data_IF_802484873426
#
_entry.id   IF_802484873426
#
_cell.length_a   1.000
_cell.length_b   1.000
_cell.length_c   1.000
_cell.angle_alpha   90.00
_cell.angle_beta   90.00
_cell.angle_gamma   90.00
#
_symmetry.space_group_name_H-M   'P 1'
#
loop_
_entity.id
_entity.type
_entity.pdbx_description
1 polymer ?
#
# COMPACT_ATOMS: atom_id res chain seq x y z
N UNK A 1 0.64 -40.14 12.71
CA UNK A 1 0.94 -40.63 11.51
C UNK A 1 -0.96 -40.65 10.31
N UNK A 2 -1.08 -39.91 9.52
CA UNK A 2 -0.29 -39.08 8.21
C UNK A 2 -0.66 -37.86 8.79
N UNK A 3 0.03 -37.00 7.80
CA UNK A 3 0.04 -35.74 7.61
C UNK A 3 -0.89 -35.49 6.40
N UNK A 4 -1.68 -34.62 6.62
CA UNK A 4 -2.48 -33.62 5.34
C UNK A 4 -2.14 -31.88 5.41
N UNK A 5 -0.71 -32.13 5.17
CA UNK A 5 -0.64 -30.69 5.31
C UNK A 5 -0.53 -30.43 3.37
N UNK A 6 -1.35 -29.89 3.01
CA UNK A 6 -1.74 -29.51 1.29
C UNK A 6 -2.85 -28.62 1.41
N UNK A 7 -3.06 -27.70 2.33
CA UNK A 7 -3.92 -26.20 2.17
C UNK A 7 -3.17 -25.01 2.82
N UNK A 8 -2.30 -24.82 2.91
CA UNK A 8 -1.46 -23.34 2.57
C UNK A 8 -0.66 -22.87 1.96
N UNK A 9 -0.79 -23.12 0.65
CA UNK A 9 -0.10 -22.44 -0.03
C UNK A 9 -1.22 -22.56 -1.46
N UNK A 10 -0.44 -21.13 -2.53
CA UNK A 10 -1.47 -20.31 -2.63
C UNK A 10 -2.15 -19.16 -1.75
N UNK A 11 -1.74 -17.90 -1.39
CA UNK A 11 -1.52 -17.04 -2.52
C UNK A 11 -0.12 -16.28 -1.67
N UNK A 12 1.12 -16.41 -1.67
CA UNK A 12 2.19 -15.58 -1.28
C UNK A 12 2.73 -15.08 -2.45
N UNK A 13 2.13 -14.63 -2.92
CA UNK A 13 2.70 -13.56 -4.37
C UNK A 13 2.45 -12.06 -3.87
N UNK A 14 3.62 -11.64 -3.12
CA UNK A 14 3.24 -10.20 -3.60
C UNK A 14 4.91 -9.54 -2.52
N UNK A 15 6.11 -9.60 -3.67
CA UNK A 15 7.38 -9.30 -3.22
C UNK A 15 8.11 -9.24 -1.64
N UNK A 16 8.66 -10.42 -1.97
CA UNK A 16 9.98 -10.63 -0.99
C UNK A 16 11.14 -10.26 -1.71
N UNK A 17 12.17 -9.09 -1.34
CA UNK A 17 13.31 -9.32 -2.00
C UNK A 17 14.38 -9.31 -0.84
N UNK A 18 14.86 -10.42 -0.47
CA UNK A 18 16.06 -10.74 -0.22
C UNK A 18 17.09 -9.70 0.93
N UNK A 19 17.98 -9.87 1.89
CA UNK A 19 18.67 -9.44 3.08
C UNK A 19 20.01 -9.76 2.67
N UNK A 20 21.01 -8.66 3.03
CA UNK A 20 22.10 -8.78 2.96
C UNK A 20 23.22 -8.19 4.13
N UNK A 21 23.46 -8.57 5.09
CA UNK A 21 24.58 -8.14 6.14
C UNK A 21 25.63 -7.20 5.92
N UNK A 22 26.28 -6.13 6.64
CA UNK A 22 26.77 -6.53 8.35
C UNK A 22 26.97 -4.72 8.76
N UNK A 23 27.03 -4.62 9.38
CA UNK A 23 27.64 -3.46 10.49
C UNK A 23 27.10 -2.97 11.52
N UNK A 24 27.61 -3.08 12.46
CA UNK A 24 27.15 -2.07 13.92
C UNK A 24 27.56 -0.42 14.25
N UNK A 25 26.44 -0.42 14.05
CA UNK A 25 26.40 1.18 14.92
C UNK A 25 25.02 1.73 15.53
N UNK A 26 25.22 1.53 16.77
CA UNK A 26 24.13 2.39 18.09
C UNK A 26 24.12 3.65 17.69
N UNK A 27 23.16 4.64 16.87
CA UNK A 27 22.54 5.72 17.05
C UNK A 27 21.46 6.08 16.42
N UNK A 28 20.61 6.20 16.87
CA UNK A 28 19.20 7.27 16.07
C UNK A 28 19.22 6.73 14.88
N UNK A 29 17.89 5.78 14.24
CA UNK A 29 17.37 5.46 12.82
C UNK A 29 17.04 7.19 12.49
N UNK A 30 17.66 8.10 11.94
CA UNK A 30 17.31 8.76 10.97
C UNK A 30 17.03 8.41 9.75
N UNK A 31 15.79 8.19 9.63
CA UNK A 31 14.88 7.77 8.27
C UNK A 31 15.91 9.34 7.18
N UNK A 32 16.94 10.02 6.94
CA UNK A 32 17.32 10.99 6.40
C UNK A 32 17.06 10.55 5.10
N UNK A 33 16.87 9.80 4.63
CA UNK A 33 16.50 9.47 2.84
C UNK A 33 15.44 8.40 2.38
N UNK A 34 13.68 9.23 2.56
CA UNK A 34 13.16 9.11 1.93
C UNK A 34 12.87 9.47 0.71
N UNK A 35 13.57 9.36 -0.19
CA UNK A 35 12.77 9.94 -1.57
C UNK A 35 11.62 10.66 -1.50
N UNK A 36 11.13 11.45 -1.49
CA UNK A 36 9.72 12.01 -1.80
C UNK A 36 9.15 11.54 -2.98
N UNK A 37 8.31 10.69 -3.02
CA UNK A 37 7.53 10.17 -4.42
C UNK A 37 7.36 11.50 -5.40
N UNK A 38 7.34 10.85 -6.74
CA UNK A 38 7.02 12.17 -8.06
C UNK A 38 5.45 12.36 -7.91
N UNK A 39 5.01 11.30 -8.10
CA UNK A 39 3.24 11.02 -7.85
C UNK A 39 2.77 10.01 -7.07
N UNK A 40 1.55 10.21 -6.24
CA UNK A 40 0.73 9.39 -6.06
C UNK A 40 -0.85 8.86 -6.96
N UNK A 41 -0.76 7.61 -7.35
CA UNK A 41 -2.04 6.89 -7.49
C UNK A 41 -2.77 6.64 -6.91
N UNK A 42 -3.95 7.59 -6.59
CA UNK A 42 -5.07 7.13 -5.59
C UNK A 42 -6.07 6.35 -6.11
N UNK A 43 -6.17 4.92 -6.43
CA UNK A 43 -7.51 4.58 -6.13
C UNK A 43 -8.89 4.36 -5.03
N UNK A 44 -9.74 5.08 -5.39
CA UNK A 44 -10.52 5.29 -4.74
C UNK A 44 -12.38 3.99 -4.58
N UNK A 45 -13.19 4.79 -4.33
CA UNK A 45 -14.40 3.81 -4.44
C UNK A 45 -15.46 4.09 -5.88
N UNK A 46 -14.98 4.43 -6.43
CA UNK A 46 -16.25 5.15 -7.69
C UNK A 46 -16.94 3.61 -8.51
N UNK A 47 -15.90 2.63 -8.70
CA UNK A 47 -16.66 1.42 -8.75
C UNK A 47 -16.44 0.24 -8.08
N UNK A 48 -16.37 0.76 -6.81
CA UNK A 48 -15.97 -0.46 -5.52
C UNK A 48 -17.15 -1.98 -5.38
N UNK A 49 -18.57 -1.13 -5.69
CA UNK A 49 -19.53 -2.43 -5.63
C UNK A 49 -18.94 -3.46 -7.05
N UNK A 50 -19.47 -2.85 -8.41
CA UNK A 50 -19.35 -3.41 -9.54
C UNK A 50 -18.11 -4.32 -9.56
N UNK A 51 -16.98 -4.17 -8.59
CA UNK A 51 -15.24 -4.85 -8.85
C UNK A 51 -15.81 -6.04 -7.34
N UNK A 52 -16.32 -5.53 -6.36
CA UNK A 52 -16.64 -6.67 -5.59
C UNK A 52 -17.60 -7.89 -6.82
N UNK A 53 -18.79 -7.62 -6.96
CA UNK A 53 -19.67 -8.19 -7.84
C UNK A 53 -18.79 -8.80 -8.72
N UNK A 54 -18.10 -8.51 -9.56
CA UNK A 54 -16.95 -9.12 -10.77
C UNK A 54 -15.77 -10.05 -9.96
N UNK A 55 -15.30 -9.47 -8.84
CA UNK A 55 -14.58 -10.64 -8.17
C UNK A 55 -15.49 -11.59 -7.48
N UNK A 56 -16.49 -12.07 -6.92
CA UNK A 56 -17.80 -13.09 -6.77
C UNK A 56 -17.69 -13.81 -7.73
N UNK A 57 -18.16 -13.14 -9.16
CA UNK A 57 -18.25 -14.06 -10.46
C UNK A 57 -16.59 -14.71 -10.68
N UNK A 58 -15.78 -14.37 -10.63
CA UNK A 58 -14.42 -14.73 -11.02
C UNK A 58 -13.84 -15.57 -9.70
N UNK A 59 -14.52 -15.70 -8.65
CA UNK A 59 -14.40 -17.03 -8.20
C UNK A 59 -15.39 -18.02 -8.22
N UNK A 60 -16.77 -18.37 -8.48
CA UNK A 60 -17.38 -18.81 -8.96
C UNK A 60 -17.54 -19.53 -10.50
N UNK A 61 -16.46 -18.76 -11.40
CA UNK A 61 -16.17 -19.00 -12.95
C UNK A 61 -15.25 -20.12 -12.78
N UNK A 62 -15.62 -21.03 -13.71
CA UNK A 62 -14.68 -22.18 -14.17
C UNK A 62 -13.72 -22.14 -15.12
N UNK A 63 -14.72 -21.24 -16.33
CA UNK A 63 -13.62 -21.25 -17.41
C UNK A 63 -12.82 -20.37 -17.43
N UNK A 64 -11.59 -20.61 -17.82
CA UNK A 64 -10.68 -19.76 -17.86
C UNK A 64 -10.45 -18.90 -19.12
N UNK A 65 -11.57 -18.77 -20.48
CA UNK A 65 -11.72 -17.60 -21.27
C UNK A 65 -12.54 -16.38 -20.48
N UNK A 66 -13.46 -16.65 -19.64
CA UNK A 66 -14.27 -15.89 -18.62
C UNK A 66 -13.61 -15.29 -17.55
N UNK A 67 -12.95 -16.15 -17.20
CA UNK A 67 -11.79 -15.69 -15.61
C UNK A 67 -11.09 -14.51 -16.50
N UNK A 68 -10.52 -14.29 -17.91
CA UNK A 68 -9.51 -13.73 -18.08
C UNK A 68 -10.76 -12.39 -18.56
N UNK A 69 -11.71 -12.37 -19.03
CA UNK A 69 -12.39 -11.45 -19.23
C UNK A 69 -13.24 -10.62 -18.05
N UNK A 70 -13.11 -11.40 -16.91
CA UNK A 70 -13.78 -10.51 -15.97
C UNK A 70 -12.21 -9.99 -15.29
N UNK A 71 -11.17 -10.21 -15.32
CA UNK A 71 -10.06 -9.92 -14.91
C UNK A 71 -9.90 -8.22 -15.61
N UNK A 72 -9.94 -8.52 -16.95
CA UNK A 72 -9.88 -7.07 -17.94
C UNK A 72 -11.45 -6.54 -17.16
N UNK A 73 -12.38 -6.50 -17.37
CA UNK A 73 -13.46 -5.40 -16.87
C UNK A 73 -12.89 -5.14 -15.40
N UNK A 74 -12.50 -5.98 -14.20
CA UNK A 74 -11.62 -5.18 -13.09
C UNK A 74 -10.63 -4.54 -13.09
N UNK A 75 -9.92 -4.79 -14.11
CA UNK A 75 -8.81 -3.85 -14.23
C UNK A 75 -9.09 -2.53 -15.14
N UNK A 76 -9.62 -2.29 -15.57
CA UNK A 76 -10.59 -1.26 -16.55
C UNK A 76 -11.19 -0.19 -15.81
N UNK A 77 -12.05 -1.45 -14.55
CA UNK A 77 -12.71 -0.17 -13.30
C UNK A 77 -11.72 0.38 -12.57
N UNK A 78 -11.09 -0.70 -12.45
CA UNK A 78 -9.56 -0.01 -11.05
C UNK A 78 -8.28 1.49 -11.87
N UNK A 79 -8.50 1.14 -13.22
CA UNK A 79 -7.50 2.22 -13.71
C UNK A 79 -8.73 3.42 -14.08
N UNK A 80 -10.18 3.03 -13.79
CA UNK A 80 -11.23 4.22 -13.94
C UNK A 80 -11.20 5.20 -12.69
N UNK A 81 -11.23 4.15 -11.33
CA UNK A 81 -11.24 4.82 -10.22
C UNK A 81 -9.93 5.18 -9.77
N UNK A 82 -9.11 5.42 -10.54
CA UNK A 82 -7.68 5.75 -10.45
C UNK A 82 -7.32 7.59 -10.67
N UNK A 83 -6.54 8.22 -9.88
CA UNK A 83 -6.64 9.20 -10.26
C UNK A 83 -5.05 9.42 -9.96
N UNK A 84 -4.38 10.64 -10.27
CA UNK A 84 -3.05 10.87 -10.56
C UNK A 84 -2.92 12.16 -9.35
N UNK A 85 -2.54 11.79 -7.66
CA UNK A 85 -2.18 13.42 -7.18
C UNK A 85 -0.15 14.01 -7.72
N UNK A 86 -0.16 14.52 -8.07
CA UNK A 86 1.07 15.23 -8.11
C UNK A 86 1.42 16.67 -7.32
N UNK A 87 0.50 16.38 -5.98
CA UNK A 87 0.74 17.79 -5.16
C UNK A 87 1.89 17.47 -4.06
N UNK A 88 3.24 17.63 -4.75
CA UNK A 88 4.55 17.22 -3.41
C UNK A 88 4.53 18.30 -2.17
N UNK A 89 3.50 19.01 -2.27
CA UNK A 89 3.55 19.62 -0.81
C UNK A 89 2.66 18.70 0.24
N UNK A 90 1.78 18.32 -0.35
CA UNK A 90 0.66 17.18 0.29
C UNK A 90 1.22 15.97 0.12
N UNK A 91 2.36 15.61 -0.66
CA UNK A 91 2.55 14.12 -0.41
C UNK A 91 4.30 14.36 0.56
N UNK A 92 4.37 15.49 0.55
CA UNK A 92 5.67 15.35 1.38
C UNK A 92 4.97 15.50 3.44
N UNK A 93 3.74 16.02 3.20
CA UNK A 93 3.17 16.59 4.35
C UNK A 93 2.17 15.34 4.81
N UNK A 94 2.02 14.26 4.05
CA UNK A 94 1.64 12.93 4.52
C UNK A 94 2.70 12.33 5.29
N UNK A 95 3.93 11.53 4.16
CA UNK A 95 4.65 10.78 4.40
C UNK A 95 5.62 11.79 6.05
N UNK A 96 5.44 12.51 5.97
CA UNK A 96 5.87 13.14 7.44
C UNK A 96 5.13 12.78 8.81
N UNK A 97 3.72 13.19 8.28
CA UNK A 97 2.51 12.50 9.40
C UNK A 97 2.73 11.33 9.75
N UNK A 98 2.99 10.47 8.91
CA UNK A 98 3.08 9.28 8.92
C UNK A 98 4.43 8.76 9.52
N UNK A 99 5.42 9.29 8.89
CA UNK A 99 6.97 8.79 9.78
C UNK A 99 7.00 9.35 11.09
N UNK A 100 6.48 10.57 11.22
CA UNK A 100 6.56 11.05 13.05
C UNK A 100 5.13 10.19 14.01
N UNK A 101 4.15 9.39 13.21
CA UNK A 101 3.34 8.69 13.91
C UNK A 101 3.99 7.78 15.06
N UNK A 102 3.37 7.42 16.07
CA UNK A 102 3.72 6.16 16.75
C UNK A 102 3.03 5.18 16.06
N UNK A 103 1.85 5.20 15.76
CA UNK A 103 0.87 4.32 14.99
C UNK A 103 0.56 3.49 16.27
N UNK A 104 -0.05 2.77 16.27
CA UNK A 104 -0.56 1.76 17.09
C UNK A 104 -0.61 0.04 16.21
N UNK A 105 0.21 -0.96 17.23
CA UNK A 105 -0.30 -2.57 16.66
C UNK A 105 -1.39 -2.78 17.38
N UNK A 106 -2.94 -2.50 15.79
CA UNK A 106 -3.68 -3.03 16.08
C UNK A 106 -4.11 -3.78 15.05
N UNK A 107 -5.28 -5.07 15.85
CA UNK A 107 -5.78 -5.57 14.50
C UNK A 107 -6.53 -4.86 13.67
N UNK A 108 -6.02 -3.79 12.70
CA UNK A 108 -7.26 -3.19 11.85
C UNK A 108 -8.31 -4.21 10.97
N UNK A 109 -9.03 -4.27 11.22
CA UNK A 109 -9.99 -5.03 10.54
C UNK A 109 -9.80 -4.29 9.03
N UNK A 110 -9.05 -5.21 8.03
CA UNK A 110 -8.82 -5.06 6.54
C UNK A 110 -10.44 -4.89 5.36
N UNK A 111 -11.40 -4.12 6.10
CA UNK A 111 -12.68 -4.60 5.72
C UNK A 111 -12.18 -3.47 4.39
N UNK A 112 -12.88 -3.70 3.06
CA UNK A 112 -12.73 -3.03 2.06
C UNK A 112 -14.00 -2.98 1.26
N UNK A 113 -14.97 -3.25 2.44
CA UNK A 113 -16.53 -2.50 2.41
C UNK A 113 -16.57 -1.51 2.56
N UNK A 114 -15.66 -0.97 3.43
CA UNK A 114 -15.41 0.46 4.17
C UNK A 114 -15.84 1.56 3.46
N UNK A 115 -16.66 2.71 3.74
CA UNK A 115 -16.99 4.01 3.39
C UNK A 115 -15.86 4.43 2.67
N UNK A 116 -14.73 4.68 3.30
CA UNK A 116 -13.61 5.77 3.28
C UNK A 116 -12.00 4.41 2.78
N UNK A 117 -12.46 3.38 1.69
CA UNK A 117 -11.27 2.54 1.40
C UNK A 117 -10.55 3.35 0.34
N UNK A 118 -9.25 4.05 0.59
CA UNK A 118 -8.55 4.19 -0.79
C UNK A 118 -7.35 3.37 -0.89
N UNK A 119 -6.76 3.14 -2.08
CA UNK A 119 -5.02 2.70 -1.97
C UNK A 119 -4.51 3.60 -2.90
N UNK A 120 -3.24 3.62 -2.18
CA UNK A 120 -2.12 4.41 -2.68
C UNK A 120 -0.90 4.09 -3.27
N UNK A 121 -1.04 4.29 -4.37
CA UNK A 121 0.63 3.88 -4.93
C UNK A 121 1.28 5.12 -5.11
N UNK A 122 3.00 4.88 -4.72
CA UNK A 122 3.64 5.67 -4.53
C UNK A 122 4.79 5.34 -5.59
N UNK A 123 4.72 6.49 -6.76
CA UNK A 123 5.81 6.44 -7.81
C UNK A 123 7.05 7.28 -7.52
N UNK A 124 8.10 6.59 -7.76
CA UNK A 124 9.53 7.09 -7.72
C UNK A 124 10.20 6.77 -9.27
N UNK A 125 10.79 8.32 -9.46
CA UNK A 125 11.34 8.57 -11.10
C UNK A 125 12.76 8.55 -10.47
N UNK A 126 13.52 7.56 -11.35
CA UNK A 126 14.78 7.49 -11.52
C UNK A 126 15.67 6.95 -10.03
N UNK A 127 14.97 5.67 -9.38
CA UNK A 127 15.66 4.86 -8.59
C UNK A 127 17.14 3.90 -8.97
N UNK A 128 17.09 3.62 -10.29
CA UNK A 128 18.41 2.83 -11.01
C UNK A 128 19.45 4.32 -10.95
N UNK A 129 19.87 4.86 -10.08
CA UNK A 129 20.99 5.82 -9.54
C UNK A 129 21.23 6.17 -8.10
N UNK A 130 20.41 5.70 -7.50
CA UNK A 130 20.59 5.44 -6.26
C UNK A 130 21.97 4.41 -5.53
N UNK A 131 22.94 4.58 -5.18
CA UNK A 131 23.95 4.05 -4.31
C UNK A 131 23.38 2.47 -3.65
N UNK A 132 23.77 1.54 -4.11
CA UNK A 132 22.70 0.17 -2.67
C UNK A 132 23.38 0.22 -1.52
N UNK A 133 24.22 1.10 -1.24
CA UNK A 133 24.82 1.32 0.15
C UNK A 133 23.97 1.82 0.60
N UNK A 134 23.17 3.13 -0.08
CA UNK A 134 22.24 4.01 0.98
C UNK A 134 20.79 3.47 0.92
N UNK A 135 20.64 2.59 0.25
CA UNK A 135 19.35 2.03 0.18
C UNK A 135 19.16 1.06 0.79
N UNK A 136 20.35 0.33 1.64
CA UNK A 136 20.34 -0.25 2.92
C UNK A 136 19.55 -0.01 4.27
N UNK A 137 19.90 1.55 4.32
CA UNK A 137 19.55 2.26 5.61
C UNK A 137 17.79 2.62 5.09
N UNK A 138 17.39 2.80 3.87
CA UNK A 138 16.29 3.54 4.03
C UNK A 138 14.95 2.44 3.51
N UNK A 139 13.81 2.51 3.66
CA UNK A 139 12.80 1.80 3.32
C UNK A 139 11.90 2.44 2.08
N UNK A 140 11.79 1.86 1.08
CA UNK A 140 10.63 2.61 -0.02
C UNK A 140 9.30 2.22 0.52
N UNK A 141 8.62 3.49 0.45
CA UNK A 141 6.63 2.83 0.77
C UNK A 141 6.33 2.59 -0.59
N UNK A 142 6.39 1.96 -1.37
CA UNK A 142 5.60 1.30 -2.55
C UNK A 142 4.18 1.80 -2.97
N UNK A 143 3.53 1.68 -1.64
CA UNK A 143 1.97 1.00 -1.63
C UNK A 143 1.54 1.39 -0.11
N UNK A 144 0.32 1.89 0.29
CA UNK A 144 -0.35 2.12 1.24
C UNK A 144 -2.22 1.81 0.79
N UNK A 145 -2.76 1.42 2.21
CA UNK A 145 -3.94 1.43 2.06
C UNK A 145 -4.56 1.69 3.28
N UNK A 146 -6.01 2.55 2.90
CA UNK A 146 -6.73 3.42 3.78
C UNK A 146 -7.38 2.92 4.03
N UNK A 147 -8.10 2.36 5.38
CA UNK A 147 -8.96 1.46 5.67
C UNK A 147 -10.34 2.72 6.72
N UNK A 148 -11.35 3.34 6.75
CA UNK A 148 -11.79 4.18 7.29
C UNK A 148 -10.93 5.15 8.31
N UNK A 149 -9.97 6.06 7.52
CA UNK A 149 -9.32 6.31 8.07
C UNK A 149 -8.01 6.64 8.50
N UNK A 150 -7.89 5.15 8.70
CA UNK A 150 -6.45 4.82 8.90
C UNK A 150 -5.41 4.09 7.92
N UNK A 151 -4.67 4.24 7.99
CA UNK A 151 -3.60 3.91 6.93
C UNK A 151 -2.45 2.80 7.58
N UNK A 152 -2.57 1.67 7.02
CA UNK A 152 -1.65 0.39 7.32
C UNK A 152 -0.08 0.99 6.59
N UNK A 153 0.68 0.93 7.35
CA UNK A 153 2.51 1.40 7.27
C UNK A 153 2.92 0.14 7.68
N UNK A 154 4.09 -0.40 6.69
CA UNK A 154 5.23 -1.29 6.98
C UNK A 154 6.28 -0.13 7.78
N UNK A 155 6.83 -0.57 8.77
CA UNK A 155 7.47 0.58 9.62
C UNK A 155 8.69 -0.73 9.93
N UNK A 156 9.86 -0.23 9.83
CA UNK A 156 11.69 -0.68 9.59
C UNK A 156 11.54 -1.07 11.94
N UNK A 157 11.44 -2.31 12.00
CA UNK A 157 11.90 -2.52 13.44
C UNK A 157 13.09 -3.79 13.39
N UNK A 158 13.97 -3.18 14.26
CA UNK A 158 15.14 -3.86 14.00
C UNK A 158 14.73 -5.63 15.20
N UNK A 159 14.33 -5.18 16.06
CA UNK A 159 13.62 -6.54 16.61
C UNK A 159 12.42 -6.96 16.64
N UNK A 160 12.00 -6.96 15.23
CA UNK A 160 11.21 -8.35 14.50
C UNK A 160 11.67 -9.18 13.98
N UNK A 161 11.35 -10.48 13.63
CA UNK A 161 11.60 -11.65 13.13
C UNK A 161 12.21 -10.83 11.80
N UNK A 162 11.20 -9.71 10.91
CA UNK A 162 11.65 -9.95 9.33
C UNK A 162 12.05 -8.14 9.85
N UNK A 163 12.21 -8.07 10.00
CA UNK A 163 12.82 -6.85 10.57
C UNK A 163 11.89 -5.23 9.91
N UNK A 164 10.25 -5.55 9.67
CA UNK A 164 9.35 -5.01 9.39
C UNK A 164 8.12 -5.43 10.69
N UNK A 165 7.48 -4.10 11.00
CA UNK A 165 6.22 -4.37 11.67
C UNK A 165 5.26 -3.46 11.00
N UNK A 166 4.38 -3.79 11.26
CA UNK A 166 3.25 -3.13 10.42
C UNK A 166 1.99 -2.27 11.58
N UNK A 167 2.24 -1.35 11.14
CA UNK A 167 1.34 -0.36 12.03
C UNK A 167 0.13 0.07 11.37
N UNK A 168 -1.04 0.83 12.48
CA UNK A 168 -2.16 1.68 12.15
C UNK A 168 -1.45 2.75 12.59
N UNK A 169 -2.23 4.09 11.65
CA UNK A 169 -1.56 5.30 11.75
C UNK A 169 -3.10 6.04 11.52
N UNK A 170 -4.27 6.51 12.32
CA UNK A 170 -5.31 7.63 11.91
C UNK A 170 -4.51 8.21 11.36
N UNK A 171 -5.06 8.80 10.38
CA UNK A 171 -4.67 10.39 9.45
C UNK A 171 -5.28 11.22 10.13
N UNK A 172 -5.01 12.28 10.45
CA UNK A 172 -5.80 13.50 10.27
C UNK A 172 -6.69 13.81 9.50
N UNK A 173 -8.14 14.97 9.87
CA UNK A 173 -9.50 14.73 9.38
C UNK A 173 -8.33 15.99 8.38
N UNK A 174 -7.38 16.73 8.54
CA UNK A 174 -7.22 17.75 7.05
C UNK A 174 -6.60 16.64 6.02
N UNK A 175 -5.87 15.71 6.15
CA UNK A 175 -5.09 14.75 5.18
C UNK A 175 -6.45 13.95 4.65
N UNK A 176 -7.24 13.37 5.39
CA UNK A 176 -8.55 12.51 4.47
C UNK A 176 -9.36 13.31 4.04
N UNK A 177 -9.61 14.67 4.37
CA UNK A 177 -10.49 16.06 3.50
C UNK A 177 -9.93 16.07 2.39
N UNK A 178 -8.56 16.28 2.23
CA UNK A 178 -7.84 16.64 1.47
C UNK A 178 -7.68 15.80 0.03
N UNK A 179 -7.65 14.22 0.68
CA UNK A 179 -7.77 12.94 -0.04
C UNK A 179 -9.27 12.84 -0.89
N UNK A 180 -10.34 13.05 -0.21
CA UNK A 180 -11.34 12.91 -0.08
C UNK A 180 -12.29 13.87 -1.70
N UNK A 181 -11.86 14.89 -1.62
CA UNK A 181 -11.87 15.99 -1.80
C UNK A 181 -11.38 16.35 -3.19
N UNK A 182 -10.33 16.34 -3.16
CA UNK A 182 -9.67 16.04 -4.62
C UNK A 182 -9.76 14.76 -5.49
N UNK A 183 -10.12 13.44 -4.90
CA UNK A 183 -10.56 12.17 -5.63
C UNK A 183 -11.79 12.70 -6.02
N UNK A 184 -12.28 13.17 -5.39
CA UNK A 184 -14.05 13.38 -5.98
C UNK A 184 -13.83 14.92 -6.88
N UNK A 185 -12.97 15.27 -6.84
CA UNK A 185 -12.54 16.49 -7.89
C UNK A 185 -12.46 15.96 -9.71
N UNK A 186 -11.82 14.58 -9.63
CA UNK A 186 -10.75 14.02 -10.57
C UNK A 186 -11.58 12.82 -10.94
N UNK A 187 -11.74 11.87 -10.23
CA UNK A 187 -12.43 10.92 -10.50
C UNK A 187 -13.80 11.08 -11.22
N UNK A 188 -14.15 10.42 -12.44
CA UNK A 188 -15.48 11.07 -13.03
C UNK A 188 -15.68 9.11 -14.05
#
# INVERSE_FOLDING_TARGET
>A
MKTNISKRIIILIICVVTILFVGCSKSSISMNYVKTPDKIYLTGDLHRQEIIELNKKYEETKDYNEKQKILQEIAQLEVRSTIMIDDKVFINKLLNYIHNSRGKDENIILDRSSKDYYSMQFVYNGLKTMDENKLKEGYIITNINIYNGYALFPKYDKTSSNNITFISVKLSDSIMNYLKDYYKSKAR
#
